data_IF_732373730774
#
_entry.id   IF_732373730774
#
_cell.length_a   1.000
_cell.length_b   1.000
_cell.length_c   1.000
_cell.angle_alpha   90.00
_cell.angle_beta   90.00
_cell.angle_gamma   90.00
#
_symmetry.space_group_name_H-M   'P 1'
#
loop_
_entity.id
_entity.type
_entity.pdbx_description
1 polymer ?
#
# COMPACT_ATOMS: atom_id res chain seq x y z
N UNK A 1 29.64 8.18 9.02
CA UNK A 1 30.18 8.15 7.98
C UNK A 1 29.75 7.61 7.09
N UNK A 2 28.90 6.73 7.08
CA UNK A 2 27.54 6.30 6.82
C UNK A 2 26.33 7.14 5.76
N UNK A 3 26.46 8.27 6.24
CA UNK A 3 25.23 8.52 7.00
C UNK A 3 24.77 9.84 5.94
N UNK A 4 24.83 10.11 4.74
CA UNK A 4 24.33 11.36 3.47
C UNK A 4 23.76 10.62 2.70
N UNK A 5 23.78 9.57 2.10
CA UNK A 5 23.27 9.13 0.84
C UNK A 5 22.10 7.81 1.40
N UNK A 6 22.58 7.74 2.03
CA UNK A 6 21.08 6.07 2.89
C UNK A 6 20.03 7.08 3.33
N UNK A 7 20.93 7.70 4.58
CA UNK A 7 20.22 8.97 5.21
C UNK A 7 18.97 9.77 3.95
N UNK A 8 19.44 10.43 3.19
CA UNK A 8 18.71 11.39 2.22
C UNK A 8 17.95 10.36 1.40
N UNK A 9 17.97 8.71 1.28
CA UNK A 9 17.40 8.01 0.49
C UNK A 9 16.12 7.44 0.88
N UNK A 10 16.25 6.87 2.24
CA UNK A 10 15.57 6.07 3.33
C UNK A 10 14.51 6.93 4.30
N UNK A 11 15.32 8.23 4.55
CA UNK A 11 14.36 9.09 5.29
C UNK A 11 13.23 9.58 4.61
N UNK A 12 12.95 9.91 3.17
CA UNK A 12 11.67 10.34 2.75
C UNK A 12 10.70 8.91 2.67
N UNK A 13 10.85 7.98 2.98
CA UNK A 13 10.14 6.56 2.75
C UNK A 13 9.54 6.43 4.29
N UNK A 14 10.52 6.47 5.22
CA UNK A 14 10.34 6.32 6.75
C UNK A 14 9.52 7.60 6.79
N UNK A 15 9.69 8.97 6.68
CA UNK A 15 8.66 9.83 6.77
C UNK A 15 7.57 9.41 6.45
N UNK A 16 7.36 9.25 5.37
CA UNK A 16 6.26 9.23 4.37
C UNK A 16 5.02 8.25 5.40
N UNK A 17 6.15 7.18 5.74
CA UNK A 17 5.30 5.91 6.12
C UNK A 17 4.84 5.97 7.70
N UNK A 18 5.84 6.78 8.15
CA UNK A 18 5.74 7.49 9.83
C UNK A 18 4.27 8.15 10.01
N UNK A 19 4.12 9.29 9.11
CA UNK A 19 2.94 10.41 8.21
C UNK A 19 2.05 9.73 8.19
N UNK A 20 2.21 9.11 7.57
CA UNK A 20 0.38 8.06 7.17
C UNK A 20 0.21 7.24 9.12
N UNK A 21 1.03 6.73 9.62
CA UNK A 21 0.48 6.25 10.95
C UNK A 21 0.17 7.51 12.01
N UNK A 22 0.88 8.46 11.84
CA UNK A 22 0.21 9.78 12.54
C UNK A 22 -1.02 10.46 12.16
N UNK A 23 -1.02 10.40 10.94
CA UNK A 23 -2.12 10.91 9.99
C UNK A 23 -3.31 10.10 10.63
N UNK A 24 -3.07 8.75 10.47
CA UNK A 24 -4.54 7.79 11.14
C UNK A 24 -4.74 7.68 12.72
N UNK A 25 -4.01 7.99 13.00
CA UNK A 25 -3.86 8.04 14.64
C UNK A 25 -4.39 9.51 15.37
N UNK A 26 -4.28 10.39 14.21
CA UNK A 26 -4.85 11.89 14.10
C UNK A 26 -6.60 11.95 13.97
N UNK A 27 -6.41 11.40 12.99
CA UNK A 27 -8.00 11.43 12.74
C UNK A 27 -9.29 10.36 13.53
N UNK A 28 -8.58 9.02 13.73
CA UNK A 28 -9.11 8.27 14.79
C UNK A 28 -9.17 9.22 15.90
N UNK A 29 -8.13 9.51 16.96
CA UNK A 29 -8.33 10.80 17.87
C UNK A 29 -9.47 11.98 17.86
N UNK A 30 -9.62 12.62 16.56
CA UNK A 30 -10.03 13.20 16.23
C UNK A 30 -11.79 12.89 15.65
N UNK A 31 -11.74 11.93 15.50
CA UNK A 31 -13.36 10.94 15.36
C UNK A 31 -13.85 10.70 16.70
N UNK A 32 -13.18 10.03 17.67
CA UNK A 32 -13.55 10.35 18.97
C UNK A 32 -13.46 11.62 19.65
N UNK A 33 -13.36 12.82 19.54
CA UNK A 33 -13.28 13.75 20.24
C UNK A 33 -14.80 14.32 19.51
N UNK A 34 -14.90 13.93 18.20
CA UNK A 34 -16.17 14.90 17.90
C UNK A 34 -17.27 13.64 18.16
N UNK A 35 -17.02 12.46 18.98
CA UNK A 35 -18.32 11.36 18.54
C UNK A 35 -19.18 11.21 17.65
N UNK A 36 -18.06 10.96 16.74
CA UNK A 36 -17.91 10.58 15.14
C UNK A 36 -17.44 9.24 14.89
N UNK A 37 -17.48 8.60 16.25
CA UNK A 37 -16.59 7.29 16.03
C UNK A 37 -17.41 5.86 14.60
N UNK A 38 -18.28 6.20 15.04
CA UNK A 38 -18.79 5.30 13.63
C UNK A 38 -18.84 5.07 12.18
N UNK A 39 -18.45 6.88 11.68
CA UNK A 39 -17.17 6.99 10.37
C UNK A 39 -16.39 5.95 10.27
N UNK A 40 -15.76 5.50 11.48
CA UNK A 40 -14.72 4.58 11.04
C UNK A 40 -14.99 2.88 10.45
N UNK A 41 -16.56 2.46 10.27
CA UNK A 41 -17.01 1.82 10.37
C UNK A 41 -17.22 1.97 8.58
N UNK A 42 -17.19 3.10 8.14
CA UNK A 42 -17.55 3.28 6.77
C UNK A 42 -16.20 3.42 6.13
N UNK A 43 -15.64 4.10 6.53
CA UNK A 43 -13.91 3.91 6.30
C UNK A 43 -13.45 2.82 5.95
N UNK A 44 -13.86 1.53 6.68
CA UNK A 44 -13.53 0.80 6.54
C UNK A 44 -14.25 -0.38 5.22
N UNK A 45 -15.18 0.09 4.93
CA UNK A 45 -15.67 -0.19 3.33
C UNK A 45 -15.29 0.58 2.37
N UNK A 46 -14.75 1.66 2.39
CA UNK A 46 -14.47 2.56 1.37
C UNK A 46 -13.11 2.39 1.19
N UNK A 47 -12.12 2.13 2.26
CA UNK A 47 -10.96 2.00 2.04
C UNK A 47 -10.42 0.19 1.54
N UNK A 48 -11.62 -0.38 1.43
CA UNK A 48 -11.53 -1.97 1.15
C UNK A 48 -12.12 -2.05 -0.30
N UNK A 49 -13.05 -0.81 -0.44
CA UNK A 49 -13.24 -0.64 -2.00
C UNK A 49 -11.57 -0.08 -3.03
N UNK A 50 -11.49 1.21 -2.64
CA UNK A 50 -9.94 1.88 -2.99
C UNK A 50 -8.32 0.34 -3.04
N UNK A 51 -8.23 -0.29 -1.92
CA UNK A 51 -7.61 -1.44 -1.98
C UNK A 51 -8.07 -2.67 -3.38
N UNK A 52 -9.00 -2.65 -3.36
CA UNK A 52 -9.83 -3.79 -4.64
C UNK A 52 -9.82 -2.80 -5.62
N UNK A 53 -10.25 -1.79 -6.09
CA UNK A 53 -9.62 -0.68 -7.12
C UNK A 53 -8.50 -0.40 -7.38
N UNK A 54 -7.46 -0.46 -6.23
CA UNK A 54 -5.35 -0.64 -6.73
C UNK A 54 -5.35 -1.76 -7.88
N UNK A 55 -6.21 -3.04 -7.61
CA UNK A 55 -5.90 -4.13 -8.38
C UNK A 55 -5.82 -3.83 -10.26
N UNK A 56 -6.68 -2.74 -10.39
CA UNK A 56 -6.79 -2.66 -12.05
C UNK A 56 -5.60 -2.10 -12.77
N UNK A 57 -4.35 -2.10 -11.99
CA UNK A 57 -3.05 -1.84 -12.08
C UNK A 57 -2.39 -3.43 -12.71
N UNK A 58 -2.93 -4.50 -12.19
CA UNK A 58 -2.84 -5.70 -12.06
C UNK A 58 -3.44 -6.03 -13.26
N UNK A 59 -4.61 -5.93 -13.61
CA UNK A 59 -5.79 -6.35 -14.65
C UNK A 59 -5.14 -5.66 -15.97
N UNK A 60 -5.10 -4.08 -16.07
CA UNK A 60 -4.02 -3.86 -16.70
C UNK A 60 -2.66 -4.56 -17.26
N UNK A 61 -2.02 -4.83 -16.63
CA UNK A 61 -0.36 -5.46 -16.64
C UNK A 61 -0.96 -6.78 -17.38
N UNK A 62 -2.09 -8.02 -17.29
CA UNK A 62 -2.49 -8.94 -17.42
C UNK A 62 -3.11 -8.38 -18.78
N UNK A 63 -3.39 -7.51 -19.40
CA UNK A 63 -4.18 -7.10 -20.00
C UNK A 63 -5.64 -7.46 -20.75
N UNK A 64 -6.22 -7.76 -19.57
CA UNK A 64 -7.69 -7.75 -18.53
C UNK A 64 -8.48 -6.82 -19.26
N UNK A 65 -7.52 -5.20 -18.61
CA UNK A 65 -8.01 -3.86 -19.40
C UNK A 65 -6.99 -3.76 -20.16
N UNK A 66 -7.77 -3.28 -21.28
CA UNK A 66 -6.75 -3.12 -23.06
C UNK A 66 -6.50 -1.51 -23.44
N UNK A 67 -7.04 -0.73 -22.73
CA UNK A 67 -6.81 0.75 -22.74
C UNK A 67 -6.21 1.36 -21.55
N UNK A 68 -5.58 2.51 -21.85
CA UNK A 68 -5.49 3.24 -21.34
C UNK A 68 -3.71 3.07 -20.73
N UNK A 69 -3.11 4.23 -20.33
CA UNK A 69 -1.28 4.25 -20.30
C UNK A 69 -1.06 3.37 -19.17
N UNK A 70 -0.17 2.72 -19.22
CA UNK A 70 0.49 2.01 -17.95
C UNK A 70 0.69 2.79 -16.68
N UNK A 71 1.56 3.52 -16.73
CA UNK A 71 2.03 4.57 -16.14
C UNK A 71 0.76 5.70 -15.76
N UNK A 72 -0.01 5.67 -15.75
CA UNK A 72 -1.36 5.95 -14.95
C UNK A 72 -1.73 4.70 -13.78
N UNK A 73 -2.50 3.63 -15.04
CA UNK A 73 -2.70 2.42 -13.82
C UNK A 73 -1.47 2.61 -12.23
N UNK A 74 -0.47 2.67 -12.99
CA UNK A 74 0.62 2.22 -11.55
C UNK A 74 0.45 3.20 -10.68
N UNK A 75 0.26 4.47 -10.98
CA UNK A 75 0.00 5.89 -10.37
C UNK A 75 -1.51 5.75 -9.52
N UNK A 76 -2.12 5.10 -10.04
CA UNK A 76 -3.31 5.23 -9.91
C UNK A 76 -3.39 4.00 -8.33
N UNK A 77 -2.97 2.69 -8.45
CA UNK A 77 -3.02 1.54 -7.92
C UNK A 77 -1.82 2.52 -6.52
N UNK A 78 -0.70 3.03 -6.31
CA UNK A 78 0.00 3.90 -5.55
C UNK A 78 -0.88 4.75 -5.03
N UNK A 79 -1.74 5.51 -5.59
CA UNK A 79 -2.48 6.42 -4.68
C UNK A 79 -3.52 5.57 -3.74
N UNK A 80 -4.19 4.65 -4.65
CA UNK A 80 -5.51 4.06 -3.69
C UNK A 80 -5.16 2.89 -2.68
N UNK A 81 -3.47 2.58 -3.20
CA UNK A 81 -3.45 1.86 -1.62
C UNK A 81 -3.31 2.64 -0.27
N UNK A 82 -2.39 4.13 -1.02
CA UNK A 82 -1.94 4.87 0.44
C UNK A 82 -3.26 5.40 0.78
N UNK A 83 -4.14 5.87 0.40
CA UNK A 83 -5.35 6.00 0.44
C UNK A 83 -6.73 4.66 1.14
N UNK A 84 -6.87 3.76 0.93
CA UNK A 84 -6.95 2.76 1.30
C UNK A 84 -6.31 2.27 2.56
N UNK A 85 -5.26 2.13 2.81
CA UNK A 85 -4.04 1.87 3.53
C UNK A 85 -4.48 3.09 5.24
N UNK A 86 -4.73 4.56 4.45
CA UNK A 86 -5.22 5.35 5.67
C UNK A 86 -6.13 4.99 6.16
N UNK A 87 -7.41 5.02 5.41
CA UNK A 87 -8.87 4.63 5.72
C UNK A 87 -9.21 3.26 6.47
N UNK A 88 -8.57 2.19 6.25
CA UNK A 88 -8.98 1.12 6.83
C UNK A 88 -7.66 1.22 8.09
N UNK A 89 -6.48 1.79 8.62
CA UNK A 89 -6.11 2.42 9.77
C UNK A 89 -6.24 3.07 11.08
N UNK A 90 -7.51 4.18 9.89
CA UNK A 90 -8.48 4.84 11.30
C UNK A 90 -9.86 3.66 11.33
N UNK A 91 -10.13 2.77 10.64
CA UNK A 91 -10.88 1.44 10.11
C UNK A 91 -11.09 0.52 11.98
N UNK A 92 -9.24 0.08 11.60
CA UNK A 92 -8.37 -0.36 12.79
C UNK A 92 -9.21 -0.64 14.42
N UNK A 93 -9.62 0.61 14.53
CA UNK A 93 -9.45 1.20 16.14
C UNK A 93 -8.35 0.20 16.90
N UNK A 94 -8.37 -0.08 18.01
CA UNK A 94 -7.91 -0.45 19.18
C UNK A 94 -8.59 -1.33 20.37
N UNK A 95 -8.70 -2.79 19.50
CA UNK A 95 -9.56 -3.85 20.22
C UNK A 95 -8.64 -5.03 20.72
N UNK A 96 -7.74 -5.62 21.66
CA UNK A 96 -7.15 -6.38 22.16
C UNK A 96 -7.11 -7.15 21.80
N UNK A 97 -8.77 -7.97 22.08
CA UNK A 97 -9.17 -9.61 21.59
C UNK A 97 -9.03 -9.58 19.97
N UNK A 98 -9.02 -9.15 19.29
CA UNK A 98 -9.84 -9.15 17.62
C UNK A 98 -8.05 -9.96 17.12
N UNK A 99 -7.84 -11.24 17.11
CA UNK A 99 -6.21 -11.54 16.41
C UNK A 99 -6.22 -11.32 14.97
N UNK A 100 -7.51 -11.79 14.55
CA UNK A 100 -8.24 -11.62 13.42
C UNK A 100 -7.55 -10.36 12.27
N UNK A 101 -8.45 -9.47 13.22
CA UNK A 101 -7.81 -7.71 12.12
C UNK A 101 -7.00 -7.39 12.42
N UNK A 102 -6.32 -8.03 13.93
CA UNK A 102 -5.18 -7.10 13.87
C UNK A 102 -3.62 -7.78 13.29
N UNK A 103 -3.92 -9.22 13.04
CA UNK A 103 -2.99 -9.55 12.13
C UNK A 103 -3.49 -9.07 10.69
N UNK A 104 -5.24 -8.38 9.57
CA UNK A 104 -4.70 -8.55 8.98
C UNK A 104 -4.32 -7.00 8.51
N UNK A 105 -4.32 -6.13 9.38
CA UNK A 105 -3.92 -4.77 10.19
C UNK A 105 -2.46 -4.60 9.76
N UNK A 106 -1.15 -5.57 10.48
CA UNK A 106 -0.01 -5.67 10.52
C UNK A 106 0.45 -6.28 9.12
N UNK A 107 -0.53 -7.04 8.56
CA UNK A 107 0.03 -7.28 6.89
C UNK A 107 -0.04 -6.46 5.95
N UNK A 108 -1.26 -5.59 6.09
CA UNK A 108 -1.42 -4.43 5.45
C UNK A 108 -0.37 -3.60 5.77
N UNK A 109 0.31 -3.20 6.59
CA UNK A 109 1.32 -2.02 7.14
C UNK A 109 2.33 -2.80 6.04
N UNK A 110 2.85 -4.11 6.05
CA UNK A 110 3.77 -5.06 6.04
C UNK A 110 3.78 -4.63 4.28
N UNK A 111 3.07 -4.57 3.72
CA UNK A 111 2.32 -5.08 2.17
C UNK A 111 2.29 -3.25 1.64
N UNK A 112 2.08 -2.39 2.99
CA UNK A 112 2.04 -0.95 2.19
C UNK A 112 3.80 -0.38 2.22
N UNK A 113 4.91 -0.96 2.80
CA UNK A 113 5.93 -0.66 3.16
C UNK A 113 6.51 -0.94 2.15
N UNK A 114 6.20 -3.01 1.79
CA UNK A 114 7.13 -3.28 0.23
C UNK A 114 6.47 -2.44 -0.78
N UNK A 115 5.37 -1.79 -0.92
CA UNK A 115 4.83 -1.06 -2.12
C UNK A 115 5.22 0.00 -1.94
N UNK A 116 5.82 0.66 -0.90
CA UNK A 116 6.35 1.81 -1.22
C UNK A 116 8.10 1.81 -1.28
N UNK A 117 8.38 0.69 -0.93
CA UNK A 117 9.87 0.11 -1.22
C UNK A 117 9.53 0.61 -2.87
N UNK A 118 8.63 -0.41 -3.52
CA UNK A 118 8.83 -0.63 -5.46
C UNK A 118 8.16 0.47 -5.61
N UNK A 119 7.65 1.77 -5.12
CA UNK A 119 7.75 2.70 -5.82
C UNK A 119 8.98 3.41 -5.87
N UNK A 120 9.60 3.59 -4.97
CA UNK A 120 10.83 4.13 -4.61
C UNK A 120 12.08 3.20 -5.63
N UNK A 121 12.29 2.03 -5.63
CA UNK A 121 13.14 1.29 -7.02
C UNK A 121 12.59 1.79 -8.01
N UNK A 122 11.42 2.13 -8.67
CA UNK A 122 10.94 2.44 -9.82
C UNK A 122 11.08 3.99 -10.30
N UNK A 123 10.71 4.70 -8.90
CA UNK A 123 11.50 6.14 -9.10
C UNK A 123 12.55 6.36 -9.82
N UNK A 124 13.52 5.84 -8.97
CA UNK A 124 15.08 5.36 -8.75
C UNK A 124 15.16 5.19 -10.32
N UNK A 125 14.89 3.89 -10.91
CA UNK A 125 15.32 3.31 -12.19
C UNK A 125 14.68 4.47 -13.08
N UNK A 126 13.79 5.24 -13.38
CA UNK A 126 13.33 5.94 -14.00
C UNK A 126 14.49 7.48 -13.69
N UNK A 127 14.70 7.96 -12.91
CA UNK A 127 15.54 9.47 -12.48
C UNK A 127 16.93 8.98 -13.31
N UNK A 128 17.67 7.89 -13.01
CA UNK A 128 19.03 7.46 -13.47
C UNK A 128 19.03 7.13 -14.98
N UNK A 129 17.86 6.46 -15.72
CA UNK A 129 17.46 6.24 -17.22
C UNK A 129 16.95 7.77 -17.93
N UNK A 130 16.98 9.16 -17.09
CA UNK A 130 16.81 10.16 -17.30
C UNK A 130 18.04 10.94 -17.73
N UNK A 131 18.69 10.49 -17.03
CA UNK A 131 19.86 11.77 -16.94
C UNK A 131 21.29 10.57 -17.53
N UNK A 132 21.06 9.55 -17.86
CA UNK A 132 22.29 8.57 -18.55
C UNK A 132 21.66 8.30 -20.15
N UNK A 133 22.72 8.82 -21.07
CA UNK A 133 22.52 8.29 -22.42
C UNK A 133 23.28 7.05 -22.64
N UNK A 134 22.98 6.66 -24.10
CA UNK A 134 24.12 5.22 -24.58
C UNK A 134 24.23 3.81 -24.06
N UNK A 135 25.09 3.64 -23.92
CA UNK A 135 25.22 1.61 -23.57
C UNK A 135 24.81 1.82 -21.84
N UNK A 136 25.24 2.55 -20.99
CA UNK A 136 24.55 2.89 -20.17
C UNK A 136 22.75 2.66 -19.57
N UNK A 137 22.23 3.61 -20.83
CA UNK A 137 20.78 2.85 -20.71
C UNK A 137 20.59 1.54 -20.38
N UNK A 138 21.01 0.94 -21.28
CA UNK A 138 20.43 -0.68 -21.23
C UNK A 138 20.96 -1.62 -20.53
N UNK A 139 22.07 -1.06 -19.41
CA UNK A 139 23.14 -1.78 -18.31
C UNK A 139 21.53 -1.01 -17.38
N UNK A 140 21.48 0.39 -17.05
CA UNK A 140 20.48 0.46 -15.86
C UNK A 140 19.36 -0.19 -16.03
N UNK A 141 18.36 -0.18 -17.18
CA UNK A 141 16.99 -0.45 -17.73
C UNK A 141 17.08 -2.21 -17.20
N UNK A 142 18.24 -3.10 -17.21
CA UNK A 142 18.76 -4.49 -16.95
C UNK A 142 18.51 -4.68 -15.25
N UNK A 143 19.29 -3.94 -15.03
CA UNK A 143 18.88 -3.64 -13.13
C UNK A 143 17.86 -2.87 -12.72
N UNK A 144 17.37 -2.08 -13.35
CA UNK A 144 15.68 -1.63 -13.03
C UNK A 144 14.99 -3.02 -13.06
N UNK A 145 14.91 -3.76 -14.50
CA UNK A 145 14.31 -4.90 -14.31
C UNK A 145 14.33 -5.97 -13.78
N UNK A 146 15.50 -6.38 -13.10
CA UNK A 146 16.01 -6.94 -11.89
C UNK A 146 15.71 -6.61 -10.82
N UNK A 147 16.03 -5.38 -10.32
CA UNK A 147 15.33 -4.97 -9.04
C UNK A 147 13.83 -5.09 -8.87
N UNK A 148 13.22 -4.89 -9.89
CA UNK A 148 11.55 -4.69 -9.51
C UNK A 148 10.97 -6.71 -9.80
N UNK A 149 11.95 -7.00 -10.33
CA UNK A 149 11.35 -8.37 -10.59
C UNK A 149 11.68 -9.18 -8.59
N UNK A 150 13.30 -8.99 -8.60
CA UNK A 150 13.49 -9.27 -6.91
C UNK A 150 12.14 -8.69 -6.28
N UNK A 151 11.85 -7.54 -6.16
CA UNK A 151 10.99 -6.81 -5.05
C UNK A 151 9.61 -7.94 -5.24
N UNK A 152 8.96 -7.43 -6.52
CA UNK A 152 8.11 -8.34 -7.09
C UNK A 152 7.66 -10.17 -6.00
N UNK A 153 8.78 -10.94 -6.37
CA UNK A 153 8.92 -12.43 -5.67
C UNK A 153 8.46 -12.00 -4.02
N UNK A 154 9.02 -10.98 -3.44
CA UNK A 154 8.26 -10.93 -1.91
C UNK A 154 6.85 -9.90 -1.94
N UNK A 155 7.03 -9.27 -3.21
CA UNK A 155 5.44 -8.36 -2.39
C UNK A 155 4.39 -9.32 -2.85
N UNK A 156 4.53 -9.65 -3.72
CA UNK A 156 3.53 -10.77 -4.49
C UNK A 156 2.52 -11.72 -2.96
N UNK A 157 3.74 -12.58 -2.96
CA UNK A 157 3.15 -13.47 -1.48
C UNK A 157 2.73 -12.59 -0.24
N UNK A 158 3.05 -11.24 0.32
CA UNK A 158 2.68 -10.55 1.20
C UNK A 158 1.48 -10.39 0.73
N UNK A 159 1.09 -9.90 -0.44
CA UNK A 159 -0.26 -9.34 -0.55
C UNK A 159 -1.36 -10.32 -0.81
N UNK A 160 -1.12 -11.57 -1.71
CA UNK A 160 -1.79 -12.82 -1.34
C UNK A 160 -2.04 -13.46 0.06
N UNK A 161 -1.01 -13.45 1.00
CA UNK A 161 -1.62 -13.53 2.38
C UNK A 161 -2.14 -12.43 3.17
N UNK A 162 -1.97 -10.91 3.04
CA UNK A 162 -3.05 -9.89 3.20
C UNK A 162 -4.50 -10.02 2.58
N UNK A 163 -4.63 -9.84 1.43
CA UNK A 163 -6.07 -10.60 1.22
C UNK A 163 -6.46 -12.05 1.37
N UNK A 164 -6.12 -12.83 2.32
CA UNK A 164 -6.54 -13.59 2.54
C UNK A 164 -7.19 -13.66 3.84
N UNK A 165 -6.10 -12.68 4.79
CA UNK A 165 -6.56 -12.31 6.19
C UNK A 165 -8.05 -11.72 6.52
N UNK A 166 -7.83 -10.50 5.05
CA UNK A 166 -8.80 -9.61 5.00
C UNK A 166 -10.30 -10.22 4.60
N UNK A 167 -10.21 -11.13 3.50
CA UNK A 167 -11.17 -11.73 3.08
C UNK A 167 -12.03 -12.75 4.26
N UNK A 168 -10.81 -13.44 4.83
CA UNK A 168 -11.45 -14.07 6.48
C UNK A 168 -12.07 -13.29 7.15
N UNK A 169 -11.82 -11.63 7.02
CA UNK A 169 -12.37 -11.10 8.08
C UNK A 169 -13.36 -10.39 7.68
N UNK A 170 -13.58 -10.16 6.62
CA UNK A 170 -14.72 -9.48 5.84
C UNK A 170 -15.99 -10.79 6.22
N UNK A 171 -15.08 -11.71 5.61
CA UNK A 171 -16.43 -12.95 5.72
C UNK A 171 -16.90 -13.54 7.05
N UNK A 172 -16.03 -13.28 7.88
CA UNK A 172 -16.69 -13.47 9.32
C UNK A 172 -17.66 -12.58 9.85
N UNK A 173 -16.66 -11.08 9.64
CA UNK A 173 -18.14 -10.27 9.85
C UNK A 173 -19.43 -10.50 9.58
N UNK A 174 -19.40 -10.78 8.12
CA UNK A 174 -20.39 -10.86 7.29
C UNK A 174 -21.00 -11.95 7.77
N UNK A 175 -20.89 -12.88 8.04
CA UNK A 175 -21.40 -14.87 8.36
C UNK A 175 -22.13 -14.53 10.17
N UNK A 176 -20.98 -13.63 10.82
CA UNK A 176 -21.79 -13.38 12.28
C UNK A 176 -22.43 -12.05 12.28
N UNK A 177 -22.49 -11.31 11.54
CA UNK A 177 -23.25 -9.89 11.07
C UNK A 177 -24.89 -9.96 11.58
N UNK A 178 -24.97 -9.97 13.36
CA UNK A 178 -26.10 -9.79 13.95
C UNK A 178 -26.55 -8.09 13.11
N UNK A 179 -27.71 -7.70 12.58
CA UNK A 179 -27.94 -6.20 12.74
C UNK A 179 -28.83 -6.00 13.30
N UNK A 180 -27.96 -6.19 14.76
CA UNK A 180 -29.43 -5.74 16.14
C UNK A 180 -28.64 -4.17 16.30
#
# INVERSE_FOLDING_TARGET
MLDSLLIRRVLPLVVSFVMLVVMAALLDFLLHVAGLVWVGRYLGITGTLFLVFSFAYSARKKKVVRSGPMGAFLRFHCRSGWIGTLMLLVHSGIHFNAFLPWAATLFMLIVTVSGHIGQYIYRKAKDELRLKGGEDILYWDSLAVNALGQWRKIHMPLVSLFLGLALIHILSILLFWNWR
#
